data_IF_350313969407
#
_entry.id   IF_350313969407
#
_cell.length_a   1.000
_cell.length_b   1.000
_cell.length_c   1.000
_cell.angle_alpha   90.00
_cell.angle_beta   90.00
_cell.angle_gamma   90.00
#
_symmetry.space_group_name_H-M   'P 1'
#
loop_
_entity.id
_entity.type
_entity.pdbx_description
1 polymer ?
#
# COMPACT_ATOMS: atom_id res chain seq x y z
N UNK A 1 0.18 -5.43 -12.59
CA UNK A 1 -0.43 -4.56 -11.49
C UNK A 1 -1.40 -4.56 -10.97
N UNK A 2 -1.71 -4.12 -9.47
CA UNK A 2 -2.20 -4.30 -8.45
C UNK A 2 -2.75 -3.44 -8.11
N UNK A 3 -4.33 -3.17 -7.64
CA UNK A 3 -4.95 -1.90 -7.09
C UNK A 3 -6.00 -2.22 -5.90
N UNK A 4 -5.91 -1.58 -5.12
CA UNK A 4 -6.57 -2.34 -3.96
C UNK A 4 -7.34 -1.09 -2.78
N UNK A 5 -8.31 -0.98 -2.87
CA UNK A 5 -8.61 -0.24 -1.39
C UNK A 5 -9.15 -1.54 -0.34
N UNK A 6 -8.18 -1.46 0.49
CA UNK A 6 -8.24 -2.52 1.56
C UNK A 6 -8.91 -1.85 3.26
N UNK A 7 -9.55 -3.12 3.91
CA UNK A 7 -10.45 -2.68 4.42
C UNK A 7 -9.41 -2.30 5.96
N UNK A 8 -10.01 -1.50 6.59
CA UNK A 8 -9.25 -0.93 7.77
C UNK A 8 -9.76 -0.77 9.23
N UNK A 9 -10.75 -1.47 9.19
CA UNK A 9 -11.77 -1.51 10.32
C UNK A 9 -11.80 -3.27 10.44
N UNK A 10 -12.11 -3.62 11.47
CA UNK A 10 -12.59 -4.78 12.24
C UNK A 10 -13.74 -4.81 12.90
N UNK A 11 -14.26 -4.84 12.68
CA UNK A 11 -15.92 -4.27 14.23
C UNK A 11 -15.68 -2.41 13.80
N UNK A 12 -15.44 -2.56 15.36
CA UNK A 12 -15.12 -1.03 15.76
C UNK A 12 -13.60 -0.13 16.02
N UNK A 13 -12.97 -1.61 15.82
CA UNK A 13 -11.66 -1.32 15.76
C UNK A 13 -10.61 -1.23 14.36
N UNK A 14 -9.30 -0.29 14.66
CA UNK A 14 -9.26 0.09 13.01
C UNK A 14 -8.11 -1.24 13.50
N UNK A 15 -8.30 -2.44 11.86
CA UNK A 15 -7.25 -2.77 11.78
C UNK A 15 -6.45 -3.09 10.60
N UNK A 16 -4.89 -2.94 10.33
CA UNK A 16 -4.52 -2.65 9.40
C UNK A 16 -4.05 -4.27 8.88
N UNK A 17 -4.08 -5.10 9.05
CA UNK A 17 -3.55 -6.49 9.05
C UNK A 17 -3.82 -7.30 7.27
N UNK A 18 -5.38 -6.92 6.83
CA UNK A 18 -5.62 -6.51 5.54
C UNK A 18 -4.70 -6.00 4.47
N UNK A 19 -4.27 -4.81 4.95
CA UNK A 19 -3.44 -3.88 4.18
C UNK A 19 -2.27 -4.46 4.37
N UNK A 20 -1.44 -4.74 4.99
CA UNK A 20 -0.20 -5.52 5.44
C UNK A 20 0.36 -6.74 5.17
N UNK A 21 -0.72 -7.73 5.17
CA UNK A 21 -0.94 -8.85 4.24
C UNK A 21 -0.77 -8.89 2.47
N UNK A 22 -1.46 -7.83 2.19
CA UNK A 22 -1.73 -7.37 0.68
C UNK A 22 -0.21 -6.82 0.51
N UNK A 23 0.28 -5.91 1.24
CA UNK A 23 1.53 -4.94 0.85
C UNK A 23 2.56 -5.71 0.70
N UNK A 24 2.74 -6.64 1.79
CA UNK A 24 3.81 -7.70 2.15
C UNK A 24 3.70 -8.86 0.72
N UNK A 25 2.28 -9.08 0.45
CA UNK A 25 2.60 -10.07 -0.59
C UNK A 25 2.04 -9.55 -2.13
N UNK A 26 2.49 -8.46 -2.26
CA UNK A 26 2.36 -8.01 -3.63
C UNK A 26 3.81 -7.74 -4.19
N UNK A 27 4.79 -8.01 -3.53
CA UNK A 27 6.24 -7.75 -3.94
C UNK A 27 6.73 -9.45 -4.70
N UNK A 28 5.33 -10.59 -4.35
CA UNK A 28 5.72 -11.81 -5.05
C UNK A 28 4.61 -11.99 -6.07
N UNK A 29 3.73 -11.12 -6.62
CA UNK A 29 2.97 -11.19 -7.86
C UNK A 29 2.94 -10.27 -8.34
N UNK A 30 3.99 -9.15 -8.12
CA UNK A 30 4.12 -8.13 -9.44
C UNK A 30 5.35 -8.34 -10.17
N UNK A 31 5.41 -8.20 -11.79
CA UNK A 31 6.54 -8.07 -12.51
C UNK A 31 7.80 -6.88 -11.96
N UNK A 32 8.90 -7.16 -12.22
CA UNK A 32 9.87 -5.71 -12.48
C UNK A 32 8.68 -4.70 -12.94
N UNK A 33 9.16 -3.31 -12.31
CA UNK A 33 8.41 -2.22 -13.24
C UNK A 33 6.93 -2.43 -12.81
N UNK A 34 6.14 -3.28 -12.79
CA UNK A 34 5.09 -3.33 -12.12
C UNK A 34 4.57 -2.74 -10.72
N UNK A 35 3.20 -2.29 -11.15
CA UNK A 35 2.69 -1.78 -9.72
C UNK A 35 1.95 -2.06 -9.06
N UNK A 36 1.67 -1.41 -7.55
CA UNK A 36 0.70 -1.47 -6.95
C UNK A 36 0.11 -0.08 -6.20
N UNK A 37 -1.18 0.18 -6.55
CA UNK A 37 -1.56 1.29 -6.10
C UNK A 37 -2.86 1.04 -4.87
N UNK A 38 -2.85 1.68 -3.91
CA UNK A 38 -3.76 1.65 -2.58
C UNK A 38 -4.68 2.66 -2.30
N UNK A 39 -5.96 2.90 -2.33
CA UNK A 39 -6.63 4.15 -1.58
C UNK A 39 -6.73 3.87 0.07
N UNK A 40 -6.57 4.65 0.79
CA UNK A 40 -7.20 4.48 2.21
C UNK A 40 -7.32 5.63 2.57
N UNK A 41 -7.49 6.11 3.78
CA UNK A 41 -7.70 7.04 4.75
C UNK A 41 -6.55 7.50 4.96
N UNK A 42 -6.61 9.26 5.17
CA UNK A 42 -5.31 9.79 5.05
C UNK A 42 -4.10 9.79 6.58
N UNK A 43 -5.22 9.17 7.61
CA UNK A 43 -4.76 8.98 8.89
C UNK A 43 -3.81 8.10 8.79
N UNK A 44 -4.15 7.15 7.93
CA UNK A 44 -3.53 5.67 8.39
C UNK A 44 -2.20 5.67 8.17
N UNK A 45 -1.37 4.58 8.57
CA UNK A 45 0.10 5.02 8.89
C UNK A 45 0.31 4.24 7.49
N UNK A 46 -0.04 4.02 6.05
CA UNK A 46 0.80 3.46 5.14
C UNK A 46 1.90 3.54 4.53
N UNK A 47 2.45 4.92 4.51
CA UNK A 47 3.83 5.50 4.01
C UNK A 47 4.84 4.50 4.31
N UNK A 48 4.41 4.44 5.85
CA UNK A 48 5.98 3.24 6.72
C UNK A 48 5.84 1.76 6.18
N UNK A 49 4.47 1.08 5.81
CA UNK A 49 4.97 -0.08 5.46
C UNK A 49 5.25 -0.32 4.26
N UNK A 50 4.52 1.14 3.05
CA UNK A 50 5.03 0.96 1.54
C UNK A 50 6.57 1.06 1.54
N UNK A 51 7.04 1.72 2.21
CA UNK A 51 8.65 2.04 2.49
C UNK A 51 9.42 1.24 3.23
N UNK A 52 8.86 0.25 3.87
CA UNK A 52 9.55 -0.39 4.37
C UNK A 52 9.47 -2.19 3.23
N UNK A 53 8.34 -2.14 2.85
CA UNK A 53 8.43 -3.41 1.71
C UNK A 53 9.14 -2.62 0.17
N UNK A 54 8.45 -1.84 -0.14
CA UNK A 54 9.08 -1.46 -1.59
C UNK A 54 10.50 -0.39 -1.47
N UNK A 55 10.48 0.65 -0.56
CA UNK A 55 11.73 1.01 -0.33
C UNK A 55 11.41 2.74 -0.55
N UNK A 56 10.31 2.66 -1.35
CA UNK A 56 9.61 3.91 -1.73
C UNK A 56 8.08 4.12 -2.22
N UNK A 57 7.49 5.25 -1.82
CA UNK A 57 5.93 5.41 -2.19
C UNK A 57 6.21 7.03 -2.81
N UNK A 58 5.05 7.28 -3.48
CA UNK A 58 4.55 8.65 -3.91
C UNK A 58 2.95 8.37 -3.82
N UNK A 59 2.08 9.86 -3.66
CA UNK A 59 0.93 10.27 -3.39
C UNK A 59 0.88 10.63 -4.32
N UNK A 60 0.01 9.83 -5.49
CA UNK A 60 -0.32 10.12 -7.04
C UNK A 60 -2.00 11.23 -7.00
N UNK A 61 -2.69 11.17 -6.13
CA UNK A 61 -3.70 11.95 -5.91
C UNK A 61 -4.18 11.87 -4.24
N UNK A 62 -4.89 13.19 -4.13
CA UNK A 62 -5.41 13.56 -2.55
C UNK A 62 -6.48 13.78 -2.66
N UNK A 63 -6.88 13.93 -1.11
CA UNK A 63 -8.23 14.88 -1.22
C UNK A 63 -8.40 14.90 0.75
N UNK A 64 -9.37 15.38 1.30
CA UNK A 64 -9.37 15.93 3.00
C UNK A 64 -9.27 14.51 3.53
N UNK A 65 -10.12 13.10 3.17
CA UNK A 65 -10.31 12.14 3.68
C UNK A 65 -8.94 11.51 2.96
N UNK A 66 -8.57 11.35 2.10
CA UNK A 66 -7.74 9.70 0.88
C UNK A 66 -6.93 10.21 0.53
N UNK A 67 -6.02 9.27 0.43
CA UNK A 67 -5.13 9.08 -0.62
C UNK A 67 -4.85 8.57 -1.18
N UNK A 68 -4.27 8.69 -2.56
CA UNK A 68 -4.26 7.43 -3.29
C UNK A 68 -2.38 7.29 -3.24
N UNK A 69 -1.98 5.87 -2.68
CA UNK A 69 -0.62 5.59 -3.03
C UNK A 69 0.33 4.99 -4.10
N UNK A 70 0.86 5.22 -4.35
CA UNK A 70 1.83 4.44 -5.73
C UNK A 70 3.01 3.77 -6.08
N UNK A 71 3.37 2.83 -5.76
CA UNK A 71 4.58 2.41 -5.62
C UNK A 71 5.10 1.30 -6.69
N UNK A 72 6.48 1.27 -6.89
CA UNK A 72 6.62 0.17 -8.33
C UNK A 72 7.64 -1.08 -8.36
N UNK A 73 7.46 -1.96 -8.23
CA UNK A 73 8.42 -3.28 -7.97
C UNK A 73 9.49 -3.12 -8.77
N UNK A 74 10.49 -2.44 -7.76
CA UNK A 74 12.15 -2.30 -8.11
C UNK A 74 13.36 -3.94 -7.43
N UNK A 75 14.52 -3.68 -7.98
CA UNK A 75 15.55 -4.50 -7.04
C UNK A 75 15.61 -4.41 -5.63
N UNK A 76 14.81 -3.17 -5.29
CA UNK A 76 15.34 -2.66 -3.79
C UNK A 76 14.31 -3.03 -2.76
N UNK A 77 13.01 -3.60 -3.21
CA UNK A 77 11.57 -4.31 -2.89
C UNK A 77 12.22 -5.57 -1.84
N UNK A 78 11.62 -5.60 -1.14
CA UNK A 78 12.21 -6.71 0.28
C UNK A 78 10.81 -7.45 -0.22
N UNK A 79 11.83 -8.73 -0.13
CA UNK A 79 10.94 -10.23 -0.26
C UNK A 79 11.09 -10.66 0.75
#
# INVERSE_FOLDING_TARGET
MIISNPPFHDGMQTSLDAAQTLIRGAVRHLNSGGELRIVANAFLPYPKILDETFGFHEVIAQTGRFKVYRTVMTRQAKK
#
